data_IF_337388862902
#
_entry.id   IF_337388862902
#
_cell.length_a   1.000
_cell.length_b   1.000
_cell.length_c   1.000
_cell.angle_alpha   90.00
_cell.angle_beta   90.00
_cell.angle_gamma   90.00
#
_symmetry.space_group_name_H-M   'P 1'
#
loop_
_entity.id
_entity.type
_entity.pdbx_description
1 polymer ?
#
# COMPACT_ATOMS: atom_id res chain seq x y z
N UNK A 1 -44.59 -67.62 16.25
CA UNK A 1 -44.79 -66.72 15.56
C UNK A 1 -44.98 -64.93 16.48
N UNK A 2 -44.17 -64.67 16.93
CA UNK A 2 -44.14 -63.04 17.80
C UNK A 2 -45.28 -61.99 16.82
N UNK A 3 -46.57 -61.49 17.08
CA UNK A 3 -47.18 -60.63 16.24
C UNK A 3 -46.17 -59.04 16.48
N UNK A 4 -45.80 -58.86 15.53
CA UNK A 4 -45.00 -57.34 15.64
C UNK A 4 -46.33 -56.29 16.56
N UNK A 5 -45.90 -55.52 17.52
CA UNK A 5 -46.38 -54.64 18.42
C UNK A 5 -46.50 -53.51 17.63
N UNK A 6 -47.11 -53.32 16.71
CA UNK A 6 -47.36 -52.00 16.32
C UNK A 6 -47.69 -50.84 16.99
N UNK A 7 -47.66 -50.55 18.49
CA UNK A 7 -47.29 -49.54 19.31
C UNK A 7 -45.60 -49.14 19.52
N UNK A 8 -44.67 -50.56 19.81
CA UNK A 8 -43.36 -50.28 19.57
C UNK A 8 -42.56 -50.03 18.34
N UNK A 9 -43.06 -50.09 17.11
CA UNK A 9 -43.04 -49.56 15.94
C UNK A 9 -43.31 -48.12 15.50
N UNK A 10 -44.33 -48.11 16.08
CA UNK A 10 -45.07 -45.91 16.45
C UNK A 10 -43.68 -45.50 17.26
N UNK A 11 -43.32 -45.88 18.63
CA UNK A 11 -42.36 -45.49 19.57
C UNK A 11 -41.12 -45.50 18.83
N UNK A 12 -40.75 -45.96 18.35
CA UNK A 12 -39.20 -46.41 17.63
C UNK A 12 -39.22 -45.13 16.64
N UNK A 13 -40.23 -44.43 15.42
CA UNK A 13 -40.42 -43.54 14.96
C UNK A 13 -40.34 -41.90 15.59
N UNK A 14 -41.17 -42.09 16.46
CA UNK A 14 -41.11 -40.93 17.41
C UNK A 14 -39.70 -40.66 17.74
N UNK A 15 -38.98 -41.20 18.67
CA UNK A 15 -38.20 -41.63 19.01
C UNK A 15 -37.10 -41.07 18.17
N UNK A 16 -37.32 -42.14 17.39
CA UNK A 16 -35.98 -41.36 16.34
C UNK A 16 -36.39 -39.97 15.32
N UNK A 17 -37.26 -39.73 15.21
CA UNK A 17 -37.34 -38.34 15.15
C UNK A 17 -36.61 -37.19 15.58
N UNK A 18 -37.35 -37.45 17.34
CA UNK A 18 -36.60 -36.76 18.13
C UNK A 18 -35.28 -36.48 18.40
N UNK A 19 -34.44 -37.87 18.15
CA UNK A 19 -33.21 -37.66 18.10
C UNK A 19 -32.56 -36.70 16.77
N UNK A 20 -33.50 -37.20 15.47
CA UNK A 20 -33.08 -36.02 14.33
C UNK A 20 -32.94 -34.52 14.57
N UNK A 21 -34.24 -34.06 15.31
CA UNK A 21 -34.20 -32.97 15.62
C UNK A 21 -33.45 -32.29 16.53
N UNK A 22 -33.14 -33.43 17.58
CA UNK A 22 -32.33 -33.14 18.44
C UNK A 22 -30.69 -32.63 18.15
N UNK A 23 -30.49 -33.44 16.95
CA UNK A 23 -28.93 -33.49 16.72
C UNK A 23 -29.11 -32.37 15.69
N UNK A 24 -30.09 -31.80 14.62
CA UNK A 24 -29.86 -30.72 14.00
C UNK A 24 -30.50 -29.64 15.18
N UNK A 25 -30.92 -29.66 16.17
CA UNK A 25 -30.70 -28.38 16.98
C UNK A 25 -29.37 -28.07 17.79
N UNK A 26 -28.40 -29.35 17.83
CA UNK A 26 -27.55 -29.72 18.61
C UNK A 26 -26.36 -29.10 17.30
N UNK A 27 -26.04 -29.20 16.30
CA UNK A 27 -25.63 -29.05 15.28
C UNK A 27 -25.59 -27.57 14.75
N UNK A 28 -26.94 -26.88 14.51
CA UNK A 28 -27.29 -25.87 14.09
C UNK A 28 -27.15 -25.08 15.36
N UNK A 29 -27.05 -25.60 16.71
CA UNK A 29 -27.35 -24.78 17.96
C UNK A 29 -26.19 -24.45 18.36
N UNK A 30 -25.51 -25.53 18.25
CA UNK A 30 -23.78 -24.98 19.30
C UNK A 30 -22.64 -24.26 18.49
N UNK A 31 -23.36 -23.15 17.74
CA UNK A 31 -22.89 -22.20 17.29
C UNK A 31 -23.23 -20.77 18.00
N UNK A 32 -24.00 -20.88 18.69
CA UNK A 32 -24.83 -19.70 19.27
C UNK A 32 -24.16 -19.38 20.68
N UNK A 33 -23.87 -17.96 21.07
CA UNK A 33 -23.06 -17.64 21.98
C UNK A 33 -21.97 -18.20 22.86
N UNK A 34 -21.02 -18.13 21.72
CA UNK A 34 -19.64 -17.77 22.10
C UNK A 34 -18.92 -16.25 21.99
N UNK A 35 -19.25 -15.21 23.04
CA UNK A 35 -19.00 -13.98 23.23
C UNK A 35 -17.54 -13.96 22.80
N UNK A 36 -17.57 -14.30 21.28
CA UNK A 36 -16.05 -13.94 20.53
C UNK A 36 -16.37 -12.11 20.32
N UNK A 37 -16.00 -11.67 21.32
CA UNK A 37 -15.87 -10.15 20.62
C UNK A 37 -14.47 -10.04 19.87
N UNK A 38 -15.27 -9.12 18.58
CA UNK A 38 -14.52 -9.99 17.15
C UNK A 38 -14.10 -8.03 16.98
N UNK A 39 -12.45 -7.93 17.26
CA UNK A 39 -12.00 -6.91 16.78
C UNK A 39 -12.24 -6.20 15.94
N UNK A 40 -12.75 -4.82 16.03
CA UNK A 40 -12.96 -4.17 14.54
C UNK A 40 -11.48 -3.33 13.73
N UNK A 41 -10.89 -2.95 12.79
CA UNK A 41 -10.51 -2.22 12.16
C UNK A 41 -10.84 -1.38 11.06
N UNK A 42 -10.58 0.18 10.85
CA UNK A 42 -11.14 1.03 10.41
C UNK A 42 -10.17 1.61 9.53
N UNK A 43 -10.47 1.14 8.10
CA UNK A 43 -9.85 1.74 7.12
C UNK A 43 -10.47 3.25 6.38
N UNK A 44 -9.79 3.75 6.01
CA UNK A 44 -10.03 5.05 5.36
C UNK A 44 -10.10 5.21 3.63
N UNK A 45 -9.21 4.05 3.01
CA UNK A 45 -8.70 3.61 1.94
C UNK A 45 -9.60 2.64 1.31
N UNK A 46 -9.12 2.17 0.01
CA UNK A 46 -9.99 0.70 -0.52
C UNK A 46 -9.47 -0.34 -0.10
N UNK A 47 -10.57 -1.19 0.54
CA UNK A 47 -10.42 -2.58 0.86
C UNK A 47 -10.05 -3.87 -0.18
N UNK A 48 -10.22 -3.38 -1.60
CA UNK A 48 -10.44 -4.06 -2.84
C UNK A 48 -9.39 -5.12 -1.91
N UNK A 49 -9.58 -6.39 -3.05
CA UNK A 49 -9.09 -7.21 -2.58
C UNK A 49 -9.28 -7.76 -0.62
N UNK A 50 -9.63 -7.12 -0.32
CA UNK A 50 -9.85 -8.28 0.99
C UNK A 50 -11.27 -8.74 0.95
N UNK A 51 -11.42 -9.81 1.31
CA UNK A 51 -13.00 -10.97 1.44
C UNK A 51 -13.04 -11.63 2.64
N UNK A 52 -14.04 -11.62 3.19
CA UNK A 52 -14.91 -12.38 4.32
C UNK A 52 -13.65 -14.04 4.17
N UNK A 53 -13.00 -14.39 5.27
CA UNK A 53 -12.12 -15.50 4.97
C UNK A 53 -10.37 -15.18 4.82
N UNK A 54 -10.86 -14.05 4.35
CA UNK A 54 -8.92 -13.48 4.32
C UNK A 54 -8.17 -13.62 5.75
N UNK A 55 -6.94 -13.99 5.51
CA UNK A 55 -6.01 -14.72 6.70
C UNK A 55 -5.76 -12.94 7.22
N UNK A 56 -5.21 -12.86 8.55
CA UNK A 56 -4.79 -12.20 9.34
C UNK A 56 -3.35 -12.78 10.08
N UNK A 57 -2.42 -11.89 9.87
CA UNK A 57 -1.42 -12.21 9.52
C UNK A 57 -0.51 -11.09 11.20
N UNK A 58 0.45 -12.04 12.18
CA UNK A 58 1.17 -10.54 12.90
C UNK A 58 2.44 -11.17 12.75
N UNK A 59 3.23 -10.50 11.78
CA UNK A 59 4.88 -10.38 11.92
C UNK A 59 4.90 -11.81 10.76
N UNK A 60 4.07 -12.25 9.73
CA UNK A 60 4.26 -13.28 8.86
C UNK A 60 3.30 -15.06 9.70
N UNK A 61 3.32 -14.80 10.74
CA UNK A 61 2.64 -16.03 11.84
C UNK A 61 0.89 -15.65 11.41
N UNK A 62 0.13 -16.42 11.09
CA UNK A 62 -1.46 -16.89 10.91
C UNK A 62 -2.24 -16.31 12.13
N UNK A 63 -2.86 -15.58 12.54
CA UNK A 63 -3.32 -15.60 13.88
C UNK A 63 -4.53 -15.73 14.08
N UNK A 64 -5.35 -15.46 13.10
CA UNK A 64 -6.54 -15.09 12.67
C UNK A 64 -7.43 -15.04 11.57
N UNK A 65 -8.47 -14.25 11.46
CA UNK A 65 -9.40 -14.61 10.02
C UNK A 65 -10.18 -13.04 9.74
N UNK A 66 -10.71 -12.32 8.48
CA UNK A 66 -11.79 -11.31 8.71
C UNK A 66 -13.49 -12.21 8.61
N UNK A 67 -13.38 -11.84 9.41
CA UNK A 67 -14.78 -12.45 9.53
C UNK A 67 -16.19 -11.52 8.82
N UNK A 68 -16.05 -10.11 8.77
CA UNK A 68 -17.12 -9.47 8.12
C UNK A 68 -16.40 -7.96 7.85
N UNK A 69 -17.09 -7.51 7.03
CA UNK A 69 -16.97 -6.30 6.27
C UNK A 69 -18.02 -5.66 6.18
N UNK A 70 -18.05 -4.08 6.63
CA UNK A 70 -19.06 -3.62 6.22
C UNK A 70 -18.91 -2.11 5.71
N UNK A 71 -19.92 -1.16 4.67
CA UNK A 71 -19.48 0.08 4.80
C UNK A 71 -19.95 0.75 5.34
N UNK A 72 -19.68 1.87 5.74
CA UNK A 72 -20.06 2.86 6.73
C UNK A 72 -20.52 4.05 5.85
N UNK A 73 -21.07 4.81 5.70
CA UNK A 73 -21.07 6.24 4.90
C UNK A 73 -20.88 6.87 5.64
N UNK A 74 -19.58 8.04 5.69
CA UNK A 74 -19.78 9.02 7.08
C UNK A 74 -20.53 10.72 6.29
N UNK A 75 -20.24 11.27 7.33
CA UNK A 75 -21.22 12.43 6.82
C UNK A 75 -20.31 13.43 5.83
N UNK A 76 -19.29 13.03 6.04
CA UNK A 76 -17.98 13.73 5.28
C UNK A 76 -17.16 13.38 4.57
N UNK A 77 -18.11 12.90 3.09
CA UNK A 77 -17.57 12.33 1.75
C UNK A 77 -16.03 11.86 2.27
N UNK A 78 -15.54 11.12 3.59
CA UNK A 78 -14.78 9.90 3.14
C UNK A 78 -15.77 8.34 3.61
N UNK A 79 -15.45 7.69 2.58
CA UNK A 79 -16.08 6.25 3.17
C UNK A 79 -15.66 5.48 4.13
N UNK A 80 -15.63 5.26 5.32
CA UNK A 80 -14.96 4.28 5.85
C UNK A 80 -15.70 2.93 6.09
N UNK A 81 -14.47 1.98 5.99
CA UNK A 81 -14.80 0.89 6.24
C UNK A 81 -14.88 -0.39 7.44
N UNK A 82 -15.42 -0.33 8.17
CA UNK A 82 -15.42 -1.66 9.37
C UNK A 82 -15.03 -2.85 8.87
N UNK A 83 -13.91 -3.42 9.35
CA UNK A 83 -13.28 -4.60 9.19
C UNK A 83 -13.36 -5.54 10.60
N UNK A 84 -14.06 -6.43 10.67
CA UNK A 84 -14.24 -7.38 11.79
C UNK A 84 -13.44 -8.75 11.75
N UNK A 85 -12.12 -8.86 12.20
CA UNK A 85 -11.75 -10.13 12.50
C UNK A 85 -11.57 -11.19 13.98
N UNK A 86 -11.35 -12.07 13.78
CA UNK A 86 -11.48 -13.26 14.73
C UNK A 86 -10.01 -13.54 14.68
N UNK A 87 -9.73 -13.89 15.89
CA UNK A 87 -8.11 -14.64 16.66
C UNK A 87 -8.51 -16.34 16.72
N UNK A 88 -7.53 -17.04 16.05
CA UNK A 88 -7.07 -18.46 16.72
C UNK A 88 -6.85 -18.44 17.94
N UNK A 89 -8.13 -19.09 18.83
CA UNK A 89 -7.43 -19.02 20.15
C UNK A 89 -6.91 -19.98 20.51
N UNK A 90 -5.81 -20.71 19.29
CA UNK A 90 -4.92 -21.48 19.57
C UNK A 90 -3.28 -21.05 19.39
N UNK A 91 -3.50 -19.60 18.98
CA UNK A 91 -2.60 -18.88 19.04
C UNK A 91 -2.18 -17.61 20.09
N UNK A 92 -3.51 -17.83 20.21
CA UNK A 92 -3.34 -17.04 21.60
C UNK A 92 -2.83 -16.90 22.81
N UNK A 93 -3.16 -18.29 22.71
CA UNK A 93 -2.90 -19.01 24.14
C UNK A 93 -1.51 -19.77 23.92
N UNK A 94 -1.04 -19.75 23.39
CA UNK A 94 0.52 -19.91 23.31
C UNK A 94 1.73 -19.05 23.13
N UNK A 95 1.19 -17.86 22.99
CA UNK A 95 1.97 -16.72 23.10
C UNK A 95 1.98 -15.48 24.52
N UNK A 96 0.59 -16.27 25.51
CA UNK A 96 0.20 -15.47 26.41
C UNK A 96 0.50 -16.81 27.82
N UNK A 97 1.48 -17.85 27.49
CA UNK A 97 1.44 -18.63 28.71
C UNK A 97 0.58 -18.42 30.34
N UNK A 98 0.88 -17.35 30.31
CA UNK A 98 0.11 -16.70 31.51
C UNK A 98 -1.36 -15.51 31.99
N UNK A 99 -1.58 -15.47 30.74
CA UNK A 99 -3.14 -14.81 30.59
C UNK A 99 -4.58 -15.84 30.43
N UNK A 100 -4.29 -16.86 30.23
CA UNK A 100 -5.06 -17.67 29.47
C UNK A 100 -5.80 -18.53 31.05
N UNK A 101 -6.05 -17.60 32.15
CA UNK A 101 -7.16 -18.22 32.72
C UNK A 101 -8.26 -16.80 32.99
N UNK A 102 -8.12 -16.35 31.77
CA UNK A 102 -9.61 -15.39 31.40
C UNK A 102 -9.55 -14.78 30.07
N UNK A 103 -9.93 -16.47 29.69
CA UNK A 103 -10.37 -16.23 27.92
C UNK A 103 -11.31 -15.47 27.43
N UNK A 104 -11.73 -14.18 27.94
CA UNK A 104 -13.16 -13.54 27.91
C UNK A 104 -12.52 -12.21 28.04
N UNK A 105 -11.69 -11.90 28.09
CA UNK A 105 -10.77 -10.57 29.13
C UNK A 105 -9.56 -10.24 27.33
N UNK A 106 -10.43 -8.93 27.52
CA UNK A 106 -9.58 -8.11 25.98
C UNK A 106 -8.77 -7.13 26.91
N UNK A 107 -8.41 -7.47 27.80
CA UNK A 107 -6.87 -6.39 28.18
C UNK A 107 -6.08 -7.16 27.47
N UNK A 108 -5.80 -8.35 27.42
CA UNK A 108 -4.50 -8.59 26.87
C UNK A 108 -4.39 -7.89 24.92
N UNK A 109 -5.71 -7.48 24.52
CA UNK A 109 -5.40 -6.68 23.04
C UNK A 109 -5.51 -5.30 23.20
N UNK A 110 -5.88 -4.87 24.61
CA UNK A 110 -5.65 -3.40 24.68
C UNK A 110 -3.98 -2.99 25.44
N UNK A 111 -3.47 -4.28 25.82
CA UNK A 111 -2.21 -4.04 26.22
C UNK A 111 -1.27 -3.82 24.90
N UNK A 112 -1.19 -4.65 23.84
CA UNK A 112 -0.79 -4.69 22.79
C UNK A 112 -0.92 -3.69 21.96
N UNK A 113 -2.22 -2.90 21.58
CA UNK A 113 -2.69 -1.79 21.34
C UNK A 113 -1.60 -0.68 21.89
N UNK A 114 -1.74 -0.12 23.73
CA UNK A 114 -0.86 0.81 24.04
C UNK A 114 0.54 0.41 23.83
N UNK A 115 0.85 -0.43 23.54
CA UNK A 115 1.98 -0.81 22.79
C UNK A 115 2.68 -0.42 21.53
N UNK A 116 1.32 0.34 20.49
CA UNK A 116 1.55 -0.05 19.45
C UNK A 116 0.97 -0.72 18.67
N UNK A 117 0.87 -1.70 18.85
CA UNK A 117 0.06 -2.45 17.73
C UNK A 117 -1.08 -2.31 17.04
N UNK A 118 -0.82 -1.99 15.63
CA UNK A 118 -1.63 -1.59 14.57
C UNK A 118 -2.35 -2.33 13.40
N UNK A 119 -3.11 -2.38 12.66
CA UNK A 119 -3.20 -3.40 11.22
C UNK A 119 -3.27 -2.13 10.49
N UNK A 120 -2.30 -2.92 9.28
CA UNK A 120 -2.35 -2.54 7.65
C UNK A 120 -3.18 -3.45 6.85
N UNK A 121 -3.66 -2.84 5.52
CA UNK A 121 -3.60 -3.79 4.52
C UNK A 121 -2.64 -4.12 3.57
N UNK A 122 -2.18 -5.34 3.55
CA UNK A 122 -0.92 -5.48 2.55
C UNK A 122 -1.73 -6.78 1.84
N UNK A 123 -0.59 -6.52 0.03
CA UNK A 123 -0.48 -7.42 -0.88
C UNK A 123 -0.70 -9.09 -0.22
N UNK A 124 -1.24 -10.13 -0.02
CA UNK A 124 -0.70 -11.41 -0.31
C UNK A 124 -0.38 -12.09 -1.33
N UNK A 125 -0.65 -11.20 -2.35
CA UNK A 125 -0.57 -11.88 -4.09
C UNK A 125 -0.67 -10.84 -4.65
N UNK A 126 0.25 -10.13 -5.70
CA UNK A 126 0.26 -9.01 -6.51
C UNK A 126 -0.60 -9.32 -7.60
N UNK A 127 -0.49 -10.75 -7.99
CA UNK A 127 -0.44 -11.37 -9.14
C UNK A 127 -2.15 -11.54 -8.94
N UNK A 128 -2.94 -12.12 -7.64
CA UNK A 128 -4.44 -12.27 -7.94
C UNK A 128 -4.89 -11.00 -7.27
N UNK A 129 -3.76 -10.01 -7.03
CA UNK A 129 -4.90 -9.09 -6.18
C UNK A 129 -5.40 -9.07 -4.79
N UNK A 130 -4.90 -10.35 -4.25
CA UNK A 130 -5.59 -10.91 -2.74
C UNK A 130 -5.22 -10.05 -1.85
N UNK A 131 -5.71 -8.89 -1.00
CA UNK A 131 -5.46 -8.59 -0.08
C UNK A 131 -5.32 -9.33 1.37
N UNK A 132 -4.63 -8.95 2.59
CA UNK A 132 -4.73 -9.49 3.74
C UNK A 132 -4.39 -8.24 4.95
N UNK A 133 -4.73 -8.86 5.83
CA UNK A 133 -4.42 -7.45 7.12
C UNK A 133 -3.17 -8.43 8.16
N UNK A 134 -2.88 -7.78 7.80
CA UNK A 134 -0.84 -7.42 8.76
C UNK A 134 -1.67 -6.56 9.86
N UNK A 135 -0.66 -7.09 11.50
CA UNK A 135 -0.57 -6.60 12.35
C UNK A 135 0.61 -6.50 13.08
N UNK A 136 1.30 -5.70 13.42
CA UNK A 136 2.18 -5.21 13.61
C UNK A 136 2.57 -3.94 14.74
N UNK A 137 3.94 -3.22 15.22
CA UNK A 137 3.72 -2.55 16.15
C UNK A 137 4.43 -1.31 15.51
N UNK A 138 3.79 -0.48 15.31
CA UNK A 138 4.04 1.01 14.76
C UNK A 138 3.94 2.29 15.38
N UNK A 139 4.86 2.39 16.33
CA UNK A 139 4.77 3.02 17.53
C UNK A 139 5.04 4.88 16.94
N UNK A 140 5.58 4.73 16.23
CA UNK A 140 5.82 6.00 14.89
C UNK A 140 4.10 6.84 14.76
N UNK A 141 3.42 6.16 14.47
CA UNK A 141 2.50 6.27 14.52
C UNK A 141 0.98 6.40 15.35
N UNK A 142 0.35 7.62 14.69
CA UNK A 142 -0.42 8.45 16.28
C UNK A 142 -1.58 6.98 16.29
N UNK A 143 -2.19 6.67 17.33
CA UNK A 143 -3.21 5.90 17.21
C UNK A 143 -4.41 6.48 17.13
N UNK A 144 -5.67 6.36 16.03
CA UNK A 144 -6.40 7.29 16.00
C UNK A 144 -7.80 5.83 16.21
N UNK A 145 -8.45 6.50 17.28
CA UNK A 145 -9.54 5.20 17.24
C UNK A 145 -11.20 6.03 16.88
N UNK A 146 -11.47 5.32 16.00
CA UNK A 146 -12.76 5.71 15.05
C UNK A 146 -14.09 5.10 15.64
N UNK A 147 -14.05 3.45 16.64
CA UNK A 147 -15.14 2.55 17.41
C UNK A 147 -16.02 3.65 18.10
N UNK A 148 -15.74 4.60 19.02
CA UNK A 148 -16.52 5.68 20.07
C UNK A 148 -17.37 6.75 18.94
N UNK A 149 -16.53 7.08 17.93
CA UNK A 149 -17.22 8.02 16.80
C UNK A 149 -18.13 7.19 15.75
N UNK A 150 -18.45 5.94 16.20
CA UNK A 150 -19.69 5.14 15.12
C UNK A 150 -20.19 4.59 16.04
N UNK A 151 -20.39 4.90 17.17
CA UNK A 151 -21.26 4.02 18.39
C UNK A 151 -21.04 2.60 18.06
N UNK A 152 -19.65 1.87 18.05
CA UNK A 152 -18.72 0.67 18.21
C UNK A 152 -18.60 0.50 19.41
N UNK A 153 -19.04 -0.50 20.31
CA UNK A 153 -18.26 -0.74 21.57
C UNK A 153 -17.62 -1.93 21.68
N UNK A 154 -16.98 -2.56 20.26
CA UNK A 154 -16.13 -3.91 20.14
C UNK A 154 -14.52 -3.20 20.22
N UNK A 155 -13.76 -3.86 20.33
CA UNK A 155 -12.49 -3.84 20.52
C UNK A 155 -11.64 -3.19 19.85
N UNK A 156 -11.10 -2.06 19.67
CA UNK A 156 -10.53 -1.20 18.28
C UNK A 156 -8.69 -1.59 18.02
N UNK A 157 -8.78 -2.07 17.17
CA UNK A 157 -7.15 -2.37 16.35
C UNK A 157 -7.08 -1.06 15.56
N UNK A 158 -6.36 0.25 15.88
CA UNK A 158 -5.87 1.25 15.34
C UNK A 158 -5.33 0.70 14.00
N UNK A 159 -5.47 1.63 12.85
CA UNK A 159 -5.18 1.35 11.55
C UNK A 159 -4.06 2.24 11.15
N UNK A 160 -3.14 1.85 10.18
CA UNK A 160 -1.94 2.37 9.38
C UNK A 160 -2.62 2.52 7.63
N UNK A 161 -2.26 3.45 7.32
CA UNK A 161 -3.13 3.45 5.55
C UNK A 161 -1.87 2.59 5.28
N UNK A 162 -2.46 1.99 4.13
CA UNK A 162 -1.18 1.25 3.30
C UNK A 162 -0.17 1.83 2.28
N UNK A 163 1.00 1.03 1.97
CA UNK A 163 1.60 1.56 1.02
C UNK A 163 0.98 2.42 -0.57
N UNK A 164 -0.12 1.31 -0.64
CA UNK A 164 -0.89 1.63 -1.89
C UNK A 164 -1.87 2.80 -1.76
N UNK A 165 -2.46 3.47 -0.80
CA UNK A 165 -3.35 4.58 -0.05
C UNK A 165 -2.17 5.54 -0.04
N UNK A 166 -0.81 5.51 0.19
CA UNK A 166 0.47 6.30 0.45
C UNK A 166 0.28 6.51 -1.03
N UNK A 167 1.17 5.90 -1.49
CA UNK A 167 1.27 6.21 -3.51
C UNK A 167 -0.02 6.87 -4.12
N UNK A 168 -1.27 6.71 -4.29
CA UNK A 168 -2.42 7.23 -4.24
C UNK A 168 -2.38 8.44 -4.69
N UNK A 169 -2.24 8.79 -2.74
CA UNK A 169 -2.15 10.53 -2.45
C UNK A 169 -1.27 11.27 -2.93
N UNK A 170 0.13 10.77 -2.70
CA UNK A 170 1.56 10.91 -3.55
C UNK A 170 1.62 11.61 -5.05
N UNK A 171 0.82 10.63 -5.71
CA UNK A 171 0.69 10.52 -7.03
C UNK A 171 -0.18 11.89 -7.52
N UNK A 172 -1.31 11.98 -6.74
CA UNK A 172 -1.97 13.36 -6.94
C UNK A 172 -1.36 14.43 -6.37
N UNK A 173 -0.08 14.35 -5.41
CA UNK A 173 0.34 16.11 -4.89
C UNK A 173 1.28 16.14 -6.09
N UNK A 174 1.97 15.43 -7.58
CA UNK A 174 3.06 15.45 -8.25
C UNK A 174 2.09 16.48 -8.54
N UNK A 175 2.96 18.01 -8.84
CA UNK A 175 2.33 18.85 -9.93
C UNK A 175 3.36 19.12 -11.34
N UNK A 176 2.26 18.13 -11.73
CA UNK A 176 3.52 17.99 -13.77
C UNK A 176 3.20 19.67 -14.18
N UNK A 177 2.39 20.15 -13.91
CA UNK A 177 2.94 21.44 -14.03
C UNK A 177 3.78 22.68 -13.68
N UNK A 178 4.31 21.81 -12.27
CA UNK A 178 5.32 22.64 -11.86
C UNK A 178 6.82 22.05 -12.65
N UNK A 179 6.72 20.99 -12.89
CA UNK A 179 7.44 20.33 -14.17
C UNK A 179 8.26 20.57 -15.53
N UNK A 180 6.37 21.23 -16.36
CA UNK A 180 6.47 21.65 -17.30
C UNK A 180 6.93 23.52 -16.99
N UNK A 181 6.88 23.92 -16.17
CA UNK A 181 7.33 25.29 -16.15
C UNK A 181 8.40 25.48 -15.74
N UNK A 182 9.49 24.58 -14.83
CA UNK A 182 10.78 24.29 -15.13
C UNK A 182 11.70 23.75 -16.53
N UNK A 183 10.76 23.14 -16.89
CA UNK A 183 11.43 22.54 -17.97
C UNK A 183 11.55 24.06 -19.26
N UNK A 184 10.46 24.38 -19.14
CA UNK A 184 10.38 25.65 -20.50
C UNK A 184 11.61 26.68 -19.80
N UNK A 185 11.72 26.90 -18.53
CA UNK A 185 12.56 28.12 -18.08
C UNK A 185 13.80 27.13 -18.73
N UNK A 186 14.44 25.79 -18.08
CA UNK A 186 15.42 25.11 -18.41
C UNK A 186 15.84 25.26 -19.95
N UNK A 187 14.70 24.66 -20.80
CA UNK A 187 14.95 25.58 -22.56
C UNK A 187 15.24 26.93 -22.60
N UNK A 188 14.66 27.78 -21.94
CA UNK A 188 14.74 29.09 -22.27
C UNK A 188 16.05 29.56 -21.90
N UNK A 189 16.58 29.44 -20.83
CA UNK A 189 17.76 29.50 -20.19
C UNK A 189 18.83 28.59 -21.51
N UNK A 190 19.07 27.97 -21.71
CA UNK A 190 19.64 26.85 -22.71
C UNK A 190 19.57 27.82 -24.14
N UNK A 191 18.54 28.29 -24.14
CA UNK A 191 18.62 29.45 -25.68
C UNK A 191 19.30 30.60 -25.59
N UNK A 192 19.09 31.27 -24.18
CA UNK A 192 20.41 32.35 -24.08
C UNK A 192 21.74 31.85 -23.94
N UNK A 193 22.14 31.44 -23.13
CA UNK A 193 23.38 30.73 -23.02
C UNK A 193 23.92 29.84 -23.52
N UNK A 194 23.62 29.60 -24.39
CA UNK A 194 23.99 28.66 -25.89
C UNK A 194 25.26 30.11 -26.65
N UNK A 195 24.74 30.92 -26.94
CA UNK A 195 24.96 32.17 -28.35
C UNK A 195 26.21 32.73 -27.58
N UNK A 196 25.69 33.35 -25.99
CA UNK A 196 26.42 34.02 -25.55
C UNK A 196 27.97 32.75 -24.94
N UNK A 197 27.92 31.94 -24.74
CA UNK A 197 29.07 30.33 -24.90
C UNK A 197 29.72 30.42 -25.98
N UNK A 198 28.98 30.73 -27.19
CA UNK A 198 29.80 30.75 -29.07
C UNK A 198 30.60 31.85 -28.93
N UNK A 199 29.93 33.12 -28.47
CA UNK A 199 30.75 34.26 -28.39
C UNK A 199 31.92 34.11 -27.49
N UNK A 200 31.85 33.73 -26.52
CA UNK A 200 32.86 33.98 -25.67
C UNK A 200 34.26 32.98 -25.86
N UNK A 201 33.87 31.77 -26.28
CA UNK A 201 34.70 30.61 -27.15
C UNK A 201 35.22 31.10 -28.40
N UNK A 202 34.65 31.64 -29.33
CA UNK A 202 34.89 32.59 -30.65
C UNK A 202 36.61 33.30 -29.79
N UNK A 203 36.06 34.53 -29.07
CA UNK A 203 37.01 35.55 -28.50
C UNK A 203 38.14 34.92 -27.83
N UNK A 204 37.56 33.76 -26.84
CA UNK A 204 39.24 32.74 -26.19
C UNK A 204 40.06 31.89 -27.45
N UNK A 205 39.57 32.05 -28.71
CA UNK A 205 40.11 31.66 -29.70
C UNK A 205 40.98 32.02 -30.56
N UNK A 206 40.31 33.46 -30.76
CA UNK A 206 40.93 34.40 -31.23
C UNK A 206 42.25 34.88 -30.49
N UNK A 207 42.17 35.05 -28.79
CA UNK A 207 43.00 35.06 -27.98
C UNK A 207 44.48 34.57 -28.17
N UNK A 208 43.97 33.04 -28.16
CA UNK A 208 44.96 31.93 -28.35
C UNK A 208 45.40 31.88 -29.35
N UNK A 209 45.01 32.13 -30.27
CA UNK A 209 45.61 32.63 -31.99
C UNK A 209 47.02 33.97 -31.73
N UNK A 210 46.38 34.71 -31.35
CA UNK A 210 47.72 36.03 -30.80
C UNK A 210 48.44 35.24 -29.74
N UNK A 211 47.98 34.57 -29.11
CA UNK A 211 49.41 34.03 -28.47
C UNK A 211 50.28 32.87 -28.88
N UNK A 212 49.34 32.42 -29.52
CA UNK A 212 49.66 30.97 -30.64
C UNK A 212 51.39 31.66 -31.19
N UNK A 213 51.15 32.73 -31.82
CA UNK A 213 51.74 33.73 -33.04
C UNK A 213 52.78 34.10 -32.27
N UNK A 214 52.74 35.14 -31.35
CA UNK A 214 53.79 35.59 -30.65
C UNK A 214 54.30 34.49 -29.87
N UNK A 215 54.34 33.46 -29.66
CA UNK A 215 55.18 32.31 -28.76
C UNK A 215 56.05 31.53 -30.07
N UNK A 216 55.80 31.23 -31.11
CA UNK A 216 56.20 30.42 -31.97
C UNK A 216 56.60 29.14 -31.69
N UNK A 217 55.52 28.40 -30.82
CA UNK A 217 55.43 27.51 -30.31
C UNK A 217 54.07 26.72 -30.86
N UNK A 218 54.06 25.25 -31.31
CA UNK A 218 52.58 24.83 -31.70
C UNK A 218 52.01 24.64 -30.16
N UNK A 219 50.93 25.35 -29.81
CA UNK A 219 49.65 25.29 -28.71
C UNK A 219 48.64 23.89 -29.49
N UNK A 220 49.28 22.70 -29.75
CA UNK A 220 48.65 21.95 -30.83
C UNK A 220 47.04 20.83 -29.81
N UNK A 221 48.03 20.67 -28.82
CA UNK A 221 47.32 20.04 -27.43
C UNK A 221 45.88 20.70 -27.18
N UNK A 222 46.02 21.42 -26.65
CA UNK A 222 45.14 22.37 -26.24
C UNK A 222 44.01 23.10 -27.11
N UNK A 223 44.73 23.33 -28.07
CA UNK A 223 43.35 23.63 -29.31
C UNK A 223 42.45 22.51 -29.54
N UNK A 224 43.26 21.15 -29.90
CA UNK A 224 42.38 20.02 -30.29
C UNK A 224 41.41 19.70 -28.76
N UNK A 225 41.64 19.55 -27.27
CA UNK A 225 41.11 19.60 -26.66
C UNK A 225 39.84 20.21 -26.63
N UNK A 226 40.02 21.94 -26.73
CA UNK A 226 38.53 22.40 -26.84
C UNK A 226 38.09 22.64 -28.08
N UNK A 227 38.40 21.42 -28.97
CA UNK A 227 37.52 21.41 -30.44
C UNK A 227 36.71 19.88 -30.13
N UNK A 228 37.67 19.41 -29.27
CA UNK A 228 36.47 18.05 -28.44
C UNK A 228 35.55 18.39 -27.71
N UNK A 229 36.03 19.35 -26.79
CA UNK A 229 35.01 19.86 -25.68
C UNK A 229 33.50 20.52 -26.10
N UNK A 230 33.95 21.74 -27.36
CA UNK A 230 33.13 22.23 -28.10
C UNK A 230 32.33 20.78 -29.07
N UNK A 231 32.26 20.11 -29.55
CA UNK A 231 31.69 18.95 -30.42
C UNK A 231 30.85 18.22 -29.30
N UNK A 232 31.70 17.62 -27.98
CA UNK A 232 30.86 16.81 -26.87
C UNK A 232 29.79 17.55 -26.52
N UNK A 233 29.69 19.22 -26.05
CA UNK A 233 28.38 20.14 -26.01
C UNK A 233 27.96 20.14 -26.84
N UNK A 234 28.03 20.33 -28.35
CA UNK A 234 26.91 20.38 -29.31
C UNK A 234 26.00 18.98 -28.91
N UNK A 235 26.74 18.12 -29.51
CA UNK A 235 26.08 17.00 -29.27
C UNK A 235 25.20 16.65 -28.03
N UNK A 236 25.90 17.06 -26.96
CA UNK A 236 24.85 16.54 -25.63
C UNK A 236 23.59 17.58 -26.17
N UNK A 237 23.87 18.60 -26.43
CA UNK A 237 22.71 19.97 -26.54
C UNK A 237 21.81 19.13 -27.72
N UNK A 238 22.09 18.60 -28.65
CA UNK A 238 21.24 18.03 -29.83
C UNK A 238 20.69 16.83 -29.47
N UNK A 239 21.00 15.99 -27.97
CA UNK A 239 20.59 15.29 -27.69
C UNK A 239 19.18 15.72 -26.89
N UNK A 240 19.66 16.41 -26.03
CA UNK A 240 18.98 17.24 -24.94
C UNK A 240 17.70 17.49 -26.24
N UNK A 241 17.46 18.61 -26.97
CA UNK A 241 17.01 18.66 -28.06
C UNK A 241 15.82 17.84 -28.66
N UNK A 242 16.81 16.91 -28.94
CA UNK A 242 16.30 15.61 -29.43
C UNK A 242 14.88 14.80 -28.71
N UNK A 243 15.63 15.06 -27.25
CA UNK A 243 14.36 14.45 -26.12
C UNK A 243 13.23 15.46 -25.87
N UNK A 244 13.54 16.77 -26.27
CA UNK A 244 12.70 17.76 -26.08
C UNK A 244 11.50 17.51 -26.97
N UNK A 245 11.98 17.26 -28.13
CA UNK A 245 11.36 17.29 -29.62
C UNK A 245 10.35 15.94 -29.12
N UNK A 246 10.69 15.11 -28.37
CA UNK A 246 10.53 13.93 -28.52
C UNK A 246 9.56 13.92 -27.49
N UNK A 247 9.90 14.23 -26.29
CA UNK A 247 8.84 14.56 -25.26
C UNK A 247 7.14 15.56 -25.68
N UNK A 248 7.60 16.54 -26.00
CA UNK A 248 6.64 17.56 -26.41
C UNK A 248 5.97 16.24 -27.93
N UNK A 249 6.26 15.90 -28.74
CA UNK A 249 5.43 14.68 -29.47
C UNK A 249 4.60 13.74 -28.85
N UNK A 250 5.35 13.36 -27.32
CA UNK A 250 4.47 12.24 -26.75
C UNK A 250 4.76 12.47 -25.33
N UNK A 251 3.33 13.42 -24.70
CA UNK A 251 3.59 13.88 -23.72
C UNK A 251 2.92 12.22 -22.56
N UNK A 252 3.05 11.22 -23.10
CA UNK A 252 2.44 10.04 -22.42
C UNK A 252 4.11 9.00 -22.36
N UNK A 253 4.64 9.18 -22.83
CA UNK A 253 6.26 8.37 -22.41
C UNK A 253 6.47 9.30 -21.34
N UNK A 254 6.45 10.07 -20.27
CA UNK A 254 6.75 10.77 -19.10
C UNK A 254 6.13 9.51 -18.24
N UNK A 255 4.68 8.74 -18.77
CA UNK A 255 4.14 7.93 -17.47
C UNK A 255 4.71 6.69 -17.41
N UNK A 256 4.58 6.49 -18.72
CA UNK A 256 4.69 4.64 -19.05
C UNK A 256 6.37 4.89 -18.75
N UNK A 257 7.45 5.55 -19.09
CA UNK A 257 8.89 5.68 -19.02
C UNK A 257 8.99 4.76 -20.59
N UNK A 258 10.43 5.01 -21.13
CA UNK A 258 10.81 4.48 -22.28
C UNK A 258 11.13 3.15 -22.84
N UNK A 259 10.56 2.34 -23.20
CA UNK A 259 10.39 1.13 -22.88
C UNK A 259 9.04 -0.13 -22.49
N UNK A 260 7.73 0.75 -22.97
CA UNK A 260 6.84 0.15 -23.38
C UNK A 260 6.44 -0.49 -24.54
N UNK A 261 7.16 -1.24 -25.44
CA UNK A 261 6.66 -2.60 -26.00
C UNK A 261 7.44 -3.63 -26.18
#
# INVERSE_FOLDING_TARGET
MLKPNKRAVGAFMVFGLVLIIAALGFFFGGRLTRNEMTPVLFFEGSVSGLSVGSQVYFRGVPVGKVEKIQLMPNSEDKIIIPVYITFDPKVVTSATQAAVDSVGDTKWLDALVAHGLKGKLQSQSVLTGQMMIELDFYPQYPAKFLAKKYGIDDPEIPTVPSIFDELSQNLQKIPLQDISNNTNALLQNLNQTIPELLQQTTTAVAGINRVVNALGEPVSTSITDLNKMIRDVSDAAQAVSRLSDYLERHPEALLKGKGGY
#
